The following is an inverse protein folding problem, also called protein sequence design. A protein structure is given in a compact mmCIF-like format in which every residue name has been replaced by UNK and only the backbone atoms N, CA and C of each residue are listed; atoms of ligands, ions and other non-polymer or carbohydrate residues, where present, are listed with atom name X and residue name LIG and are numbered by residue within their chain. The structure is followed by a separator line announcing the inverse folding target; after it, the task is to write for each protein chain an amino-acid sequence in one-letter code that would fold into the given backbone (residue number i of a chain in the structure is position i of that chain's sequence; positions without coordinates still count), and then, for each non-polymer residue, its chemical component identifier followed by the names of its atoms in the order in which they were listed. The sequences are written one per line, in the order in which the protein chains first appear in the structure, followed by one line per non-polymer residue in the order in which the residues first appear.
data_IF_104298410281
#
_entry.id   IF_104298410281
#
_cell.length_a   1.000
_cell.length_b   1.000
_cell.length_c   1.000
_cell.angle_alpha   90.00
_cell.angle_beta   90.00
_cell.angle_gamma   90.00
#
_symmetry.space_group_name_H-M   'P 1'
#
loop_
_entity.id
_entity.type
_entity.pdbx_description
1 polymer ?
#
# COMPACT_ATOMS: atom_id res chain seq x y z
N UNK A 1 -9.60 8.62 -24.14
CA UNK A 1 -8.42 9.41 -23.57
C UNK A 1 -8.20 10.53 -23.71
N UNK A 2 -8.53 11.41 -24.82
CA UNK A 2 -8.50 12.24 -25.54
C UNK A 2 -9.06 13.57 -24.71
N UNK A 3 -10.56 13.11 -24.11
CA UNK A 3 -11.53 14.19 -23.48
C UNK A 3 -10.45 14.64 -22.30
N UNK A 4 -9.72 13.68 -21.78
CA UNK A 4 -9.19 13.79 -20.65
C UNK A 4 -7.61 14.68 -20.77
N UNK A 5 -6.93 14.43 -21.93
CA UNK A 5 -5.65 14.98 -22.12
C UNK A 5 -6.00 16.22 -22.74
N UNK A 6 -7.60 16.78 -23.44
CA UNK A 6 -7.70 17.88 -23.49
C UNK A 6 -8.05 18.84 -22.32
N UNK A 7 -8.75 18.48 -21.40
CA UNK A 7 -9.09 18.76 -20.16
C UNK A 7 -7.79 19.27 -19.32
N UNK A 8 -6.94 18.17 -19.32
CA UNK A 8 -5.94 19.10 -18.44
C UNK A 8 -5.04 19.66 -19.65
N UNK A 9 -4.58 19.58 -20.86
CA UNK A 9 -3.79 20.77 -21.65
C UNK A 9 -4.55 21.88 -22.05
N UNK A 10 -5.73 22.75 -20.83
CA UNK A 10 -6.29 23.27 -20.69
C UNK A 10 -5.68 24.45 -19.90
N UNK A 11 -4.88 24.29 -19.05
CA UNK A 11 -4.02 24.66 -17.99
C UNK A 11 -5.15 25.04 -16.81
N UNK A 12 -6.87 24.57 -16.49
CA UNK A 12 -6.94 24.95 -16.07
C UNK A 12 -7.72 23.69 -15.08
N UNK A 13 -6.81 23.08 -15.01
CA UNK A 13 -7.01 21.84 -14.18
C UNK A 13 -6.54 22.06 -12.96
N UNK A 14 -6.35 21.82 -11.83
CA UNK A 14 -4.98 21.72 -10.83
C UNK A 14 -5.47 21.14 -9.35
N UNK A 15 -6.74 20.37 -9.81
CA UNK A 15 -7.39 20.10 -8.17
C UNK A 15 -7.52 18.64 -8.76
N UNK A 16 -7.15 17.88 -8.95
CA UNK A 16 -7.44 16.58 -9.31
C UNK A 16 -7.03 15.53 -8.25
N UNK A 17 -8.37 14.61 -7.86
CA UNK A 17 -8.57 13.48 -6.83
C UNK A 17 -8.03 12.26 -7.99
N UNK A 18 -7.09 11.38 -7.70
CA UNK A 18 -7.23 10.07 -8.58
C UNK A 18 -7.00 9.02 -7.24
N UNK A 19 -8.37 7.95 -7.24
CA UNK A 19 -8.24 7.12 -6.49
C UNK A 19 -8.34 5.67 -7.16
N UNK A 20 -7.47 5.21 -6.31
CA UNK A 20 -6.53 3.65 -7.05
C UNK A 20 -6.57 2.58 -5.99
N UNK A 21 -6.98 1.22 -6.49
CA UNK A 21 -6.98 0.49 -6.15
C UNK A 21 -5.75 -0.74 -6.32
N UNK A 22 -6.37 -1.82 -6.10
CA UNK A 22 -5.07 -2.87 -6.49
C UNK A 22 -4.58 -3.29 -8.81
N UNK A 23 -5.54 -2.94 -9.33
CA UNK A 23 -5.06 -2.89 -10.74
C UNK A 23 -4.19 -1.83 -11.06
N UNK A 24 -3.71 -1.14 -10.22
CA UNK A 24 -2.31 -0.17 -10.30
C UNK A 24 -1.25 -0.98 -10.17
N UNK A 25 -1.14 -1.82 -9.06
CA UNK A 25 -0.04 -2.25 -8.65
C UNK A 25 -0.03 -4.06 -9.34
N UNK A 26 -1.25 -4.60 -9.91
CA UNK A 26 -0.78 -6.10 -10.20
C UNK A 26 0.40 -5.80 -11.32
N UNK A 27 0.74 -5.07 -12.20
CA UNK A 27 2.38 -5.21 -12.92
C UNK A 27 3.44 -5.41 -12.17
N UNK A 28 3.53 -4.77 -10.95
CA UNK A 28 4.12 -4.87 -9.45
C UNK A 28 4.74 -6.08 -9.15
N UNK A 29 4.27 -7.48 -9.59
CA UNK A 29 3.86 -8.56 -9.14
C UNK A 29 3.50 -8.75 -7.54
N UNK A 30 2.82 -8.11 -7.22
CA UNK A 30 2.29 -8.21 -5.99
C UNK A 30 1.07 -8.85 -5.94
N UNK A 31 0.50 -10.72 -5.83
CA UNK A 31 -0.51 -10.63 -6.30
C UNK A 31 -1.48 -10.34 -5.75
N UNK A 32 -2.75 -9.66 -5.98
CA UNK A 32 -4.15 -9.32 -5.79
C UNK A 32 -4.90 -10.84 -4.63
N UNK A 33 -5.34 -10.25 -3.72
CA UNK A 33 -5.77 -11.10 -2.80
C UNK A 33 -7.03 -11.99 -3.25
N UNK A 34 -7.41 -11.74 -4.92
CA UNK A 34 -8.97 -12.27 -4.95
C UNK A 34 -9.16 -12.93 -6.31
N UNK A 35 -7.70 -12.94 -6.79
CA UNK A 35 -7.18 -14.00 -8.49
C UNK A 35 -7.60 -15.52 -7.44
N UNK A 36 -8.98 -15.73 -8.44
CA UNK A 36 -8.80 -17.34 -8.18
C UNK A 36 -7.42 -18.67 -8.54
N UNK A 37 -6.44 -18.36 -8.39
CA UNK A 37 -5.32 -19.13 -9.06
C UNK A 37 -4.88 -18.99 -8.76
N UNK A 38 -4.08 -17.39 -8.29
CA UNK A 38 -3.12 -16.99 -8.08
C UNK A 38 -2.92 -15.85 -6.87
N UNK A 39 -4.20 -16.39 -6.59
CA UNK A 39 -4.11 -14.94 -5.63
C UNK A 39 -4.37 -15.28 -4.30
N UNK A 40 -4.11 -14.42 -2.80
CA UNK A 40 -4.20 -15.44 -1.94
C UNK A 40 -5.05 -16.23 -1.58
N UNK A 41 -6.10 -15.82 -1.46
CA UNK A 41 -7.20 -16.68 -0.74
C UNK A 41 -7.19 -18.03 -1.51
N UNK A 42 -6.71 -18.09 -2.64
CA UNK A 42 -6.73 -19.80 -3.43
C UNK A 42 -4.89 -20.05 -2.72
N UNK A 43 -4.26 -19.66 -2.31
CA UNK A 43 -3.41 -20.03 -1.64
C UNK A 43 -3.61 -20.54 0.41
N UNK A 44 -4.48 -20.17 0.37
CA UNK A 44 -5.26 -20.58 2.06
C UNK A 44 -6.43 -21.67 1.80
N UNK A 45 -6.95 -22.13 0.84
CA UNK A 45 -8.18 -22.61 0.63
C UNK A 45 -8.33 -23.90 1.54
N UNK A 46 -7.05 -24.66 1.46
CA UNK A 46 -6.99 -25.78 2.41
C UNK A 46 -6.99 -25.17 3.73
N UNK A 47 -6.24 -24.43 4.66
CA UNK A 47 -6.59 -23.80 5.80
C UNK A 47 -7.78 -23.37 6.16
N UNK A 48 -8.38 -22.57 5.17
CA UNK A 48 -9.70 -22.36 5.37
C UNK A 48 -10.49 -23.32 6.00
N UNK A 49 -10.79 -24.30 4.95
CA UNK A 49 -11.47 -25.73 5.14
C UNK A 49 -11.11 -26.24 6.60
N UNK A 50 -9.92 -26.57 6.98
CA UNK A 50 -9.68 -27.12 7.86
C UNK A 50 -10.22 -26.29 9.03
N UNK A 51 -10.48 -24.97 8.91
CA UNK A 51 -10.94 -24.50 10.13
C UNK A 51 -12.57 -24.12 10.09
N UNK A 52 -12.89 -24.36 8.45
CA UNK A 52 -14.84 -24.52 8.32
C UNK A 52 -15.05 -22.95 8.56
N UNK A 53 -14.13 -21.86 7.70
CA UNK A 53 -14.02 -20.49 7.85
C UNK A 53 -13.67 -20.46 6.42
N UNK A 54 -13.85 -18.81 5.84
CA UNK A 54 -14.03 -18.07 4.88
C UNK A 54 -12.47 -18.06 4.67
N UNK A 55 -11.67 -18.09 3.30
CA UNK A 55 -10.30 -17.65 3.06
C UNK A 55 -9.57 -16.45 3.81
N UNK A 56 -10.94 -15.46 3.98
CA UNK A 56 -10.96 -14.12 4.69
C UNK A 56 -10.41 -13.71 6.05
N UNK A 57 -10.33 -15.17 6.58
CA UNK A 57 -10.48 -15.05 8.38
C UNK A 57 -9.60 -14.70 8.67
N UNK A 58 -8.18 -14.88 7.79
CA UNK A 58 -7.20 -14.42 8.38
C UNK A 58 -6.58 -13.00 8.36
N UNK A 59 -7.12 -12.32 7.78
CA UNK A 59 -7.35 -10.92 7.70
C UNK A 59 -8.83 -10.33 8.57
N UNK A 60 -9.10 -11.34 9.27
CA UNK A 60 -10.74 -10.56 10.07
C UNK A 60 -9.61 -10.34 11.77
N UNK A 61 -10.09 -9.11 11.95
CA UNK A 61 -9.64 -8.39 13.17
C UNK A 61 -9.61 -8.75 14.45
N UNK A 62 -10.57 -9.70 14.83
CA UNK A 62 -10.96 -10.47 16.00
C UNK A 62 -10.42 -11.93 15.98
N UNK A 63 -9.60 -12.55 14.66
CA UNK A 63 -8.95 -13.41 14.76
C UNK A 63 -7.19 -12.91 14.93
N UNK A 64 -7.03 -11.71 14.24
CA UNK A 64 -5.96 -10.96 14.60
C UNK A 64 -5.49 -10.69 16.75
N UNK A 65 -6.53 -10.79 17.32
CA UNK A 65 -6.79 -9.99 18.63
C UNK A 65 -6.69 -11.39 19.49
N UNK A 66 -7.23 -12.56 18.87
CA UNK A 66 -7.12 -14.02 19.29
C UNK A 66 -6.09 -14.74 19.14
N UNK A 67 -5.61 -14.97 18.31
CA UNK A 67 -4.50 -15.86 17.41
C UNK A 67 -3.79 -14.74 16.33
N UNK A 68 -2.39 -14.50 16.59
CA UNK A 68 -2.04 -13.21 15.05
C UNK A 68 -1.44 -14.09 14.34
N UNK A 69 -1.12 -15.75 14.89
CA UNK A 69 -0.68 -16.37 13.90
C UNK A 69 -0.58 -16.87 12.10
N UNK A 70 -1.92 -16.93 12.58
CA UNK A 70 -2.41 -17.19 11.15
C UNK A 70 -2.34 -15.88 9.96
N UNK A 71 -2.19 -14.37 10.40
CA UNK A 71 -1.77 -13.35 10.08
C UNK A 71 -0.39 -14.08 9.84
N UNK A 72 0.49 -13.82 10.58
CA UNK A 72 2.59 -13.98 10.36
C UNK A 72 2.21 -14.82 9.69
N UNK A 73 1.92 -16.07 9.73
CA UNK A 73 2.34 -17.34 8.62
C UNK A 73 2.13 -16.56 6.97
N UNK A 74 1.15 -16.09 6.90
CA UNK A 74 0.20 -16.31 5.51
C UNK A 74 1.66 -14.49 4.85
N UNK A 75 1.07 -13.63 5.94
CA UNK A 75 2.26 -12.28 5.32
C UNK A 75 3.49 -12.79 5.43
N UNK A 76 3.84 -13.36 5.87
CA UNK A 76 5.22 -13.49 5.91
C UNK A 76 5.81 -14.86 4.30
N UNK A 77 4.69 -15.41 4.22
CA UNK A 77 4.61 -16.36 2.59
C UNK A 77 4.47 -15.30 1.46
N UNK A 78 3.96 -14.15 1.59
CA UNK A 78 3.86 -12.99 0.60
C UNK A 78 4.76 -12.36 0.60
N UNK A 79 5.61 -12.30 1.71
CA UNK A 79 6.95 -11.02 1.71
C UNK A 79 8.25 -11.43 0.87
N UNK A 80 8.14 -12.19 0.45
CA UNK A 80 9.50 -12.53 -0.52
C UNK A 80 9.26 -11.48 -1.99
N UNK A 81 7.66 -11.88 -2.72
CA UNK A 81 6.87 -11.21 -3.57
C UNK A 81 6.62 -9.80 -3.64
N UNK A 82 6.39 -9.15 -2.10
CA UNK A 82 6.11 -7.99 -1.53
C UNK A 82 7.07 -7.25 -1.87
N UNK A 83 8.46 -7.44 -1.50
CA UNK A 83 9.85 -7.30 -0.85
C UNK A 83 10.27 -6.60 -2.27
N UNK A 84 10.54 -7.57 -3.52
CA UNK A 84 10.62 -7.28 -4.62
C UNK A 84 9.52 -6.33 -5.06
N UNK A 85 8.60 -6.24 -5.09
CA UNK A 85 7.62 -5.62 -6.25
C UNK A 85 8.35 -3.71 -6.32
N UNK A 86 8.29 -3.30 -7.15
CA UNK A 86 8.38 -1.97 -7.83
C UNK A 86 7.30 -1.14 -7.94
N UNK A 87 7.33 0.49 -7.95
CA UNK A 87 6.34 1.11 -8.42
C UNK A 87 6.28 0.94 -10.67
N UNK A 88 4.95 0.91 -10.61
CA UNK A 88 4.45 0.73 -11.78
C UNK A 88 4.61 2.33 -12.49
N UNK A 89 4.37 2.01 -13.71
CA UNK A 89 4.56 3.32 -14.71
C UNK A 89 3.14 4.37 -14.02
N UNK A 90 2.06 3.82 -13.57
CA UNK A 90 0.95 4.87 -12.83
C UNK A 90 1.30 5.28 -11.73
N UNK A 91 2.05 4.39 -10.94
CA UNK A 91 2.24 4.86 -9.47
C UNK A 91 3.16 6.35 -9.88
N UNK A 92 4.46 5.94 -10.86
CA UNK A 92 4.80 7.37 -11.21
C UNK A 92 4.25 8.38 -12.06
N UNK A 93 3.17 8.21 -12.96
CA UNK A 93 1.79 9.09 -12.78
C UNK A 93 1.80 10.15 -12.32
N UNK A 94 0.88 8.77 -11.21
CA UNK A 94 0.83 10.38 -10.32
C UNK A 94 2.02 10.76 -9.66
N UNK A 95 2.54 10.59 -9.19
CA UNK A 95 3.91 11.67 -8.99
C UNK A 95 4.31 13.13 -10.21
N UNK A 96 4.48 12.52 -11.16
CA UNK A 96 4.14 13.09 -12.53
C UNK A 96 2.91 14.27 -12.17
N UNK A 97 1.79 14.29 -11.76
CA UNK A 97 0.97 15.02 -11.50
C UNK A 97 0.81 15.59 -10.37
N UNK A 98 1.48 15.27 -9.35
CA UNK A 98 2.16 15.98 -8.66
C UNK A 98 3.31 17.13 -8.62
N UNK A 99 4.25 16.63 -9.32
CA UNK A 99 5.32 17.67 -10.17
C UNK A 99 4.79 18.47 -11.03
N UNK A 100 3.78 18.24 -11.40
CA UNK A 100 3.05 19.36 -12.54
C UNK A 100 1.90 20.45 -11.98
N UNK A 101 2.20 20.45 -10.12
CA UNK A 101 0.88 20.68 -9.82
C UNK A 101 -0.62 20.45 -10.10
N UNK A 102 -0.91 19.47 -10.38
CA UNK A 102 -1.89 18.93 -10.93
C UNK A 102 -3.04 18.00 -9.70
N UNK A 103 -1.67 17.58 -8.93
CA UNK A 103 -2.77 16.39 -7.76
C UNK A 103 -2.79 16.92 -6.78
N UNK A 104 -4.26 16.62 -6.44
CA UNK A 104 -4.66 17.65 -5.14
C UNK A 104 -4.66 16.47 -4.17
N UNK A 105 -5.02 15.32 -4.37
CA UNK A 105 -5.26 14.14 -3.48
C UNK A 105 -4.84 12.36 -4.28
N UNK A 106 -4.20 11.65 -3.67
CA UNK A 106 -4.24 10.30 -3.91
C UNK A 106 -5.51 9.82 -3.04
N UNK A 107 -6.34 9.12 -3.17
CA UNK A 107 -6.71 8.27 -2.19
C UNK A 107 -6.64 6.29 -2.63
N UNK A 108 -5.62 5.88 -1.86
CA UNK A 108 -5.60 4.39 -2.72
C UNK A 108 -6.07 3.44 -1.27
N UNK A 109 -6.56 2.12 -1.73
CA UNK A 109 -7.18 1.09 -1.27
C UNK A 109 -5.84 0.04 -1.18
N UNK A 110 -4.75 0.41 -1.88
CA UNK A 110 -4.19 -0.66 -1.83
C UNK A 110 -2.78 0.20 -0.54
N UNK A 111 -2.51 -1.08 -0.06
CA UNK A 111 -1.51 -1.18 1.42
C UNK A 111 0.00 -1.38 1.33
N UNK A 112 0.61 -1.20 0.12
CA UNK A 112 1.58 -1.89 -0.42
C UNK A 112 2.75 -0.92 -0.59
N UNK A 113 2.27 0.51 -0.34
CA UNK A 113 3.22 1.19 0.15
C UNK A 113 4.04 2.28 -1.61
N UNK A 114 3.58 1.86 -2.51
CA UNK A 114 4.30 2.10 -3.72
C UNK A 114 4.11 3.16 -4.20
N UNK A 115 3.00 3.92 -3.82
CA UNK A 115 2.48 5.61 -4.14
C UNK A 115 4.09 6.41 -3.44
N UNK A 116 4.27 6.00 -2.33
CA UNK A 116 5.40 6.56 -1.21
C UNK A 116 6.85 6.32 -2.07
N UNK A 117 6.75 4.96 -2.16
CA UNK A 117 7.99 4.36 -2.88
C UNK A 117 8.52 5.19 -4.78
N UNK A 118 7.10 5.64 -5.01
CA UNK A 118 7.03 6.54 -6.56
C UNK A 118 7.62 7.84 -5.98
N UNK A 119 7.79 8.26 -5.18
CA UNK A 119 8.11 9.49 -4.83
C UNK A 119 7.27 10.79 -4.62
N UNK A 120 6.12 10.04 -4.78
CA UNK A 120 4.24 11.04 -3.80
C UNK A 120 4.77 10.93 -2.32
N UNK A 121 4.42 12.58 -1.83
CA UNK A 121 4.19 12.95 -0.30
C UNK A 121 3.54 12.16 -0.18
N UNK A 122 3.79 11.88 1.88
CA UNK A 122 3.12 11.26 2.09
C UNK A 122 1.55 12.10 2.89
N UNK A 123 1.29 13.26 2.85
CA UNK A 123 0.52 14.55 2.53
C UNK A 123 -0.18 13.96 1.28
N UNK A 124 0.07 13.67 0.37
CA UNK A 124 -0.46 13.94 -0.88
C UNK A 124 -1.26 12.69 -1.45
N UNK A 125 -1.16 11.23 0.03
CA UNK A 125 -1.28 9.81 -0.35
C UNK A 125 -2.66 9.90 0.96
N UNK A 126 -4.10 9.52 0.62
CA UNK A 126 -4.86 8.91 1.59
C UNK A 126 -4.69 7.53 1.75
N UNK A 127 -4.50 6.43 2.22
CA UNK A 127 -4.42 5.42 2.50
C UNK A 127 -5.55 4.86 2.80
N UNK A 128 -6.57 4.76 2.16
CA UNK A 128 -8.23 4.61 3.02
C UNK A 128 -7.98 2.83 3.81
N UNK A 129 -6.97 2.20 3.33
CA UNK A 129 -7.07 0.97 4.10
C UNK A 129 -5.67 0.50 4.64
N UNK A 130 -4.86 1.71 5.14
CA UNK A 130 -3.84 1.89 5.95
C UNK A 130 -2.65 1.38 5.03
N UNK A 131 -1.38 1.14 5.38
CA UNK A 131 -0.23 1.28 4.54
C UNK A 131 0.96 0.23 5.32
N UNK A 132 1.67 -0.49 4.72
CA UNK A 132 2.80 -1.32 5.27
C UNK A 132 4.40 -0.78 5.31
N UNK A 133 3.70 0.76 5.84
CA UNK A 133 5.09 1.59 6.33
C UNK A 133 5.72 1.34 7.84
N UNK A 134 4.41 1.01 8.33
CA UNK A 134 4.61 1.13 9.84
C UNK A 134 3.62 -0.22 10.29
N UNK A 135 4.18 -0.40 11.79
CA UNK A 135 3.34 -1.27 12.55
C UNK A 135 3.27 -0.98 13.82
N UNK A 136 1.70 -1.78 14.65
CA UNK A 136 1.69 -0.92 16.06
C UNK A 136 1.11 -1.80 16.65
N UNK A 137 1.40 -1.79 18.37
CA UNK A 137 0.98 -2.58 19.04
C UNK A 137 -0.34 -2.39 19.52
N UNK A 138 -1.29 -3.16 19.33
CA UNK A 138 -2.63 -3.36 19.74
C UNK A 138 -3.26 -3.04 20.58
N UNK A 139 -2.49 -2.92 21.83
CA UNK A 139 -2.80 -2.77 23.16
C UNK A 139 -2.01 -1.21 23.73
N UNK A 140 -0.86 -0.74 23.73
CA UNK A 140 -0.45 0.29 24.14
C UNK A 140 -0.09 1.79 22.79
N UNK A 141 -0.61 1.12 21.72
CA UNK A 141 -0.77 1.98 20.41
C UNK A 141 0.44 2.39 20.00
N UNK A 142 1.90 1.94 20.48
CA UNK A 142 3.74 2.31 20.10
C UNK A 142 3.19 1.73 18.68
N UNK A 143 3.61 3.26 17.69
CA UNK A 143 4.63 3.04 16.00
C UNK A 143 5.76 2.34 16.33
N UNK A 144 6.13 1.65 14.98
CA UNK A 144 7.61 0.70 15.28
C UNK A 144 7.21 1.19 13.55
N UNK A 145 8.53 1.11 12.75
CA UNK A 145 8.64 1.06 11.58
C UNK A 145 8.49 -0.56 10.82
N UNK A 146 8.15 -0.46 9.66
CA UNK A 146 7.58 -2.14 9.26
C UNK A 146 9.18 -3.08 9.94
N UNK A 147 10.32 -2.26 9.56
CA UNK A 147 11.50 -2.92 9.63
C UNK A 147 11.56 -3.67 11.26
N UNK A 148 10.80 -3.55 12.06
CA UNK A 148 10.32 -4.11 13.20
C UNK A 148 9.95 -5.47 13.14
N UNK A 149 9.43 -5.45 12.18
CA UNK A 149 9.09 -6.91 11.82
C UNK A 149 9.59 -8.06 10.77
N UNK A 150 10.75 -7.15 10.52
CA UNK A 150 11.84 -8.26 9.47
C UNK A 150 12.39 -9.31 10.02
N UNK A 151 12.74 -9.15 11.16
CA UNK A 151 13.30 -10.67 12.15
C UNK A 151 12.15 -11.33 12.51
N UNK A 152 11.14 -11.37 12.88
CA UNK A 152 10.10 -12.33 12.67
C UNK A 152 9.83 -13.09 11.51
N UNK A 153 10.21 -12.15 10.43
CA UNK A 153 9.28 -12.52 9.05
C UNK A 153 10.61 -13.73 8.64
N UNK A 154 11.45 -13.45 8.71
CA UNK A 154 12.38 -13.57 8.11
C UNK A 154 12.61 -15.58 9.06
N UNK A 155 12.66 -15.12 10.50
CA UNK A 155 12.28 -16.30 10.81
C UNK A 155 10.97 -17.85 10.25
N UNK A 156 10.30 -16.63 10.17
CA UNK A 156 8.66 -17.66 9.84
C UNK A 156 9.49 -18.58 7.89
N UNK A 157 10.36 -17.45 7.07
CA UNK A 157 10.46 -17.70 6.32
C UNK A 157 11.72 -18.66 5.96
N UNK A 158 12.84 -18.71 7.15
CA UNK A 158 13.76 -20.10 7.41
C UNK A 158 12.88 -21.02 8.01
N UNK A 159 11.63 -21.44 8.44
CA UNK A 159 11.19 -22.85 9.00
C UNK A 159 11.04 -23.72 7.95
N UNK A 160 12.09 -24.74 8.06
CA UNK A 160 11.67 -25.75 7.18
C UNK A 160 10.34 -26.24 7.04
N UNK A 161 9.48 -26.29 8.36
CA UNK A 161 8.18 -27.10 7.90
C UNK A 161 7.12 -25.98 8.80
N UNK A 162 6.78 -25.00 8.09
CA UNK A 162 6.23 -23.87 8.23
C UNK A 162 4.44 -24.13 8.12
N UNK A 163 3.97 -24.24 9.11
CA UNK A 163 2.45 -24.17 9.82
C UNK A 163 2.05 -22.83 10.38
N UNK A 164 0.94 -22.74 10.55
CA UNK A 164 0.33 -22.00 11.19
C UNK A 164 0.77 -21.82 12.56
N UNK A 165 0.12 -22.95 13.23
CA UNK A 165 0.58 -23.37 14.72
C UNK A 165 2.11 -23.22 15.22
N UNK A 166 3.14 -23.09 14.50
CA UNK A 166 4.31 -22.87 14.58
C UNK A 166 4.95 -20.91 14.26
N UNK A 167 4.18 -20.42 13.22
CA UNK A 167 4.62 -19.17 12.74
C UNK A 167 4.73 -18.18 14.23
N UNK A 168 5.68 -17.52 13.73
CA UNK A 168 6.58 -16.49 14.86
C UNK A 168 5.52 -15.25 14.29
N UNK A 169 5.35 -14.48 15.49
CA UNK A 169 4.88 -13.30 15.65
C UNK A 169 5.91 -12.24 16.08
N UNK A 170 5.81 -10.35 16.08
CA UNK A 170 6.44 -9.81 16.64
C UNK A 170 5.59 -9.08 17.71
N UNK A 171 6.20 -9.43 19.03
CA UNK A 171 6.03 -9.07 20.43
C UNK A 171 6.68 -7.40 20.64
N UNK A 172 5.86 -6.42 21.01
CA UNK A 172 6.18 -5.18 21.39
C UNK A 172 7.26 -5.48 22.87
N UNK A 173 8.36 -4.80 22.90
CA UNK A 173 9.01 -4.60 23.66
C UNK A 173 8.96 -3.74 24.71
N UNK A 174 8.36 -2.56 24.73
CA UNK A 174 7.37 -1.72 25.89
C UNK A 174 7.38 -2.01 27.13
N UNK A 175 5.93 -2.81 26.55
CA UNK A 175 4.82 -3.31 27.60
C UNK A 175 4.67 -4.70 27.73
N UNK A 176 5.81 -5.81 27.10
CA UNK A 176 5.90 -7.42 27.51
C UNK A 176 5.51 -8.36 27.42
N UNK A 177 4.30 -7.95 26.53
CA UNK A 177 3.04 -8.46 25.82
C UNK A 177 2.22 -7.72 25.23
N UNK A 178 2.22 -8.13 24.00
CA UNK A 178 1.21 -8.26 22.49
C UNK A 178 0.87 -7.83 21.71
N UNK A 179 0.01 -8.19 20.62
CA UNK A 179 0.38 -8.31 19.22
C UNK A 179 0.70 -7.05 18.31
N UNK A 180 1.84 -6.94 17.74
CA UNK A 180 2.15 -5.90 16.58
C UNK A 180 1.95 -6.26 15.87
N UNK A 181 0.73 -5.63 15.13
CA UNK A 181 0.12 -5.40 13.69
C UNK A 181 0.62 -4.40 12.38
N UNK A 182 0.67 -4.70 11.06
CA UNK A 182 1.26 -3.52 10.42
C UNK A 182 -0.28 -2.69 10.60
N UNK A 183 0.42 -1.36 10.05
CA UNK A 183 -0.59 -0.63 9.90
C UNK A 183 -1.22 -0.06 8.88
N UNK A 184 -2.14 -1.62 8.57
CA UNK A 184 -3.23 -1.88 7.90
C UNK A 184 -4.68 -2.59 8.07
N UNK A 185 -5.40 -1.82 7.43
CA UNK A 185 -7.34 -2.25 7.70
C UNK A 185 -7.52 -3.51 7.80
N UNK A 186 -7.98 -4.53 8.52
CA UNK A 186 -8.66 -5.68 8.56
C UNK A 186 -10.02 -5.66 8.19
N UNK A 187 -10.53 -6.81 7.98
CA UNK A 187 -11.67 -6.81 8.16
C UNK A 187 -12.19 -6.49 9.50
N UNK A 188 -13.40 -6.12 9.57
CA UNK A 188 -14.16 -5.66 10.82
C UNK A 188 -13.16 -4.34 11.60
N UNK A 189 -12.37 -3.54 11.22
CA UNK A 189 -11.54 -2.56 11.51
C UNK A 189 -12.23 -1.40 11.00
N UNK A 190 -12.80 -0.08 11.79
CA UNK A 190 -12.66 1.23 11.34
C UNK A 190 -11.44 1.41 10.04
N UNK A 191 -11.87 2.14 8.93
CA UNK A 191 -11.12 3.06 8.55
C UNK A 191 -10.31 4.52 9.11
N UNK A 192 -9.08 4.94 8.60
CA UNK A 192 -8.08 5.37 9.64
C UNK A 192 -8.94 6.77 9.64
N UNK A 193 -9.26 7.37 10.83
CA UNK A 193 -10.36 9.08 10.90
C UNK A 193 -9.81 10.05 9.82
N UNK A 194 -8.53 10.27 9.03
CA UNK A 194 -7.78 10.85 7.88
C UNK A 194 -8.65 10.52 7.21
N UNK A 195 -9.34 9.68 6.66
CA UNK A 195 -9.58 9.56 5.80
C UNK A 195 -11.16 10.07 5.86
N UNK A 196 -11.78 9.68 6.84
CA UNK A 196 -13.17 10.89 7.15
C UNK A 196 -13.28 12.28 7.16
N UNK A 197 -12.09 12.73 7.45
CA UNK A 197 -11.41 13.57 8.22
C UNK A 197 -11.48 14.63 6.67
N UNK A 198 -10.59 14.27 5.58
CA UNK A 198 -9.91 14.77 4.66
C UNK A 198 -11.12 14.68 3.35
N UNK A 199 -11.86 13.35 3.24
CA UNK A 199 -12.22 13.56 2.13
C UNK A 199 -13.10 14.69 1.70
N UNK A 200 -14.09 15.08 2.47
CA UNK A 200 -15.33 15.96 2.77
C UNK A 200 -14.79 17.57 1.51
N UNK A 201 -13.42 18.01 2.51
CA UNK A 201 -13.13 18.95 1.88
C UNK A 201 -12.45 18.60 0.58
N UNK A 202 -11.48 18.15 0.41
CA UNK A 202 -10.60 17.28 -0.70
C UNK A 202 -11.87 17.47 -2.24
N UNK A 203 -13.24 16.75 -1.83
CA UNK A 203 -13.83 16.42 -2.89
C UNK A 203 -14.99 17.25 -3.18
N UNK A 204 -14.71 18.23 -2.21
CA UNK A 204 -15.91 19.65 -2.35
C UNK A 204 -14.48 20.50 -3.47
N UNK A 205 -13.06 20.50 -3.07
CA UNK A 205 -12.75 21.63 -4.22
C UNK A 205 -12.12 20.81 -5.46
N UNK A 206 -11.73 19.80 -5.71
CA UNK A 206 -12.12 18.93 -6.81
C UNK A 206 -12.60 19.88 -7.80
N UNK A 207 -11.87 19.44 -9.20
CA UNK A 207 -11.90 19.57 -10.30
C UNK A 207 -11.97 18.86 -11.75
N UNK A 208 -11.13 17.99 -11.45
CA UNK A 208 -11.58 16.56 -12.08
C UNK A 208 -10.96 14.88 -11.14
N UNK A 209 -12.24 14.15 -11.40
CA UNK A 209 -11.49 12.95 -10.43
C UNK A 209 -11.31 11.91 -11.67
N UNK A 210 -10.43 10.91 -11.10
CA UNK A 210 -9.81 9.51 -11.82
C UNK A 210 -9.73 8.66 -10.81
N UNK A 211 -10.14 7.56 -11.95
CA UNK A 211 -9.96 6.39 -10.73
C UNK A 211 -9.46 5.36 -11.75
N UNK A 212 -8.97 4.49 -10.82
CA UNK A 212 -8.26 3.39 -11.54
C UNK A 212 -7.85 2.00 -10.71
N UNK A 213 -7.86 1.15 -11.28
CA UNK A 213 -7.52 0.04 -10.97
C UNK A 213 -8.39 -0.48 -9.62
N UNK A 214 -9.68 0.07 -9.76
CA UNK A 214 -10.10 -0.73 -8.82
C UNK A 214 -12.06 -1.26 -9.29
N UNK A 215 -12.11 -2.03 -8.97
CA UNK A 215 -14.03 -2.43 -8.72
C UNK A 215 -14.88 -1.68 -8.15
N UNK A 216 -14.83 -0.68 -7.37
CA UNK A 216 -15.26 0.39 -6.38
C UNK A 216 -16.82 -0.96 -5.39
N UNK A 217 -16.32 -1.97 -5.32
CA UNK A 217 -16.91 -3.08 -4.24
C UNK A 217 -16.88 -2.50 -2.74
N UNK A 218 -15.77 -1.99 -2.83
CA UNK A 218 -15.44 -1.87 -1.12
C UNK A 218 -16.14 -0.64 -0.34
N UNK A 219 -16.60 -0.49 0.59
CA UNK A 219 -17.30 0.46 1.16
C UNK A 219 -16.55 0.76 2.65
N UNK A 220 -16.23 2.33 2.69
CA UNK A 220 -16.88 3.41 2.46
C UNK A 220 -16.21 3.58 1.11
N UNK A 221 -15.13 3.44 0.94
CA UNK A 221 -14.21 3.81 -0.36
C UNK A 221 -14.99 3.97 -1.52
N UNK A 222 -15.79 3.40 -1.75
CA UNK A 222 -16.54 3.06 -2.81
C UNK A 222 -17.93 3.66 -3.24
N UNK A 223 -17.90 4.65 -1.95
CA UNK A 223 -19.12 5.54 -2.23
C UNK A 223 -18.20 7.03 -2.65
N UNK A 224 -17.00 7.22 -2.52
CA UNK A 224 -16.77 8.73 -2.65
C UNK A 224 -16.87 9.18 -4.54
N UNK A 225 -16.79 8.68 -5.38
CA UNK A 225 -16.65 8.70 -6.62
C UNK A 225 -18.18 9.62 -6.90
N UNK A 226 -19.06 9.68 -5.61
CA UNK A 226 -20.31 10.69 -6.11
C UNK A 226 -20.54 11.78 -5.04
N UNK A 227 -19.64 11.58 -4.57
CA UNK A 227 -18.77 12.84 -3.38
C UNK A 227 -18.61 14.64 -4.21
N UNK A 228 -17.83 14.17 -5.67
CA UNK A 228 -17.32 15.38 -5.81
C UNK A 228 -18.71 16.17 -6.62
N UNK A 229 -18.01 17.32 -6.97
CA UNK A 229 -19.39 18.19 -7.57
C UNK A 229 -19.73 17.84 -8.99
N UNK A 230 -21.38 18.03 -9.43
CA UNK A 230 -21.76 17.90 -10.05
C UNK A 230 -21.41 17.70 -11.47
N UNK A 231 -20.77 18.88 -11.90
CA UNK A 231 -19.48 19.14 -13.34
C UNK A 231 -18.50 19.01 -13.29
N UNK A 232 -18.10 18.33 -11.85
CA UNK A 232 -16.58 17.49 -12.29
C UNK A 232 -16.58 16.35 -12.89
N UNK A 233 -16.09 16.56 -14.35
CA UNK A 233 -15.74 15.00 -15.05
C UNK A 233 -15.02 13.79 -13.81
N UNK A 234 -15.57 12.70 -14.53
CA UNK A 234 -14.69 11.38 -14.12
C UNK A 234 -14.27 10.70 -15.23
N UNK A 235 -13.03 9.76 -14.83
CA UNK A 235 -12.92 8.71 -15.64
C UNK A 235 -12.64 7.84 -14.71
N UNK A 236 -12.73 6.91 -15.50
CA UNK A 236 -12.53 5.19 -14.93
C UNK A 236 -12.04 4.83 -15.43
N UNK A 237 -10.64 4.05 -15.39
CA UNK A 237 -9.13 3.80 -16.05
C UNK A 237 -9.67 2.55 -15.96
N UNK A 238 -10.19 1.40 -16.41
CA UNK A 238 -9.94 -0.19 -15.56
C UNK A 238 -9.97 -1.05 -16.97
N UNK A 239 -9.33 -2.31 -16.60
CA UNK A 239 -9.36 -3.49 -17.72
C UNK A 239 -10.71 -3.93 -17.60
N UNK A 240 -11.63 -3.18 -17.15
CA UNK A 240 -12.99 -3.74 -16.63
C UNK A 240 -14.18 -2.66 -16.23
N UNK A 241 -15.31 -3.14 -17.17
CA UNK A 241 -16.44 -2.13 -16.49
C UNK A 241 -16.64 -2.61 -14.96
N UNK A 242 -16.78 -1.72 -14.10
CA UNK A 242 -17.06 -1.83 -12.77
C UNK A 242 -18.70 -2.88 -12.82
N UNK A 243 -19.03 -3.71 -11.54
CA UNK A 243 -20.59 -4.32 -11.80
C UNK A 243 -21.13 -3.02 -11.45
N UNK A 244 -21.50 -2.27 -10.43
CA UNK A 244 -22.69 -1.35 -10.14
C UNK A 244 -22.22 -0.38 -11.00
N UNK A 245 -22.81 -0.28 -12.38
CA UNK A 245 -22.67 0.79 -13.47
C UNK A 245 -23.17 2.06 -13.30
N UNK A 246 -24.34 2.01 -12.10
CA UNK A 246 -25.27 3.40 -11.28
C UNK A 246 -24.28 4.34 -10.55
N UNK A 247 -23.12 3.79 -10.28
CA UNK A 247 -22.43 5.23 -9.80
C UNK A 247 -21.89 6.30 -10.46
N UNK A 248 -22.19 5.74 -12.10
CA UNK A 248 -21.85 6.67 -13.40
C UNK A 248 -22.98 7.12 -14.04
N UNK A 249 -22.99 7.83 -14.65
CA UNK A 249 -24.29 8.59 -15.85
C UNK A 249 -23.09 8.46 -17.23
N UNK A 250 -22.83 7.51 -17.74
CA UNK A 250 -21.94 7.80 -19.24
C UNK A 250 -22.67 8.23 -20.32
N UNK A 251 -22.33 9.06 -21.31
CA UNK A 251 -22.82 9.78 -22.23
C UNK A 251 -23.17 11.18 -22.03
N UNK A 252 -23.41 11.39 -20.91
CA UNK A 252 -23.83 12.87 -20.51
C UNK A 252 -22.78 13.72 -20.91
N UNK A 253 -21.65 13.99 -21.33
CA UNK A 253 -20.37 14.31 -21.24
C UNK A 253 -19.37 14.82 -19.86
N UNK A 254 -20.07 14.22 -18.39
CA UNK A 254 -19.39 13.78 -17.42
C UNK A 254 -18.49 12.51 -17.40
N UNK A 255 -18.83 11.13 -17.08
CA UNK A 255 -18.12 10.48 -16.83
C UNK A 255 -17.69 9.70 -18.41
N UNK A 256 -16.33 9.34 -18.12
CA UNK A 256 -15.72 8.72 -18.89
C UNK A 256 -15.58 7.22 -18.50
N UNK A 257 -15.45 6.02 -19.32
CA UNK A 257 -14.86 4.74 -19.53
C UNK A 257 -13.38 5.14 -20.04
N UNK A 258 -12.59 4.57 -19.67
CA UNK A 258 -11.36 4.16 -20.79
C UNK A 258 -10.58 2.92 -20.28
N UNK A 259 -11.29 1.68 -20.84
CA UNK A 259 -11.03 0.57 -21.20
C UNK A 259 -9.84 0.37 -21.59
N UNK A 260 -8.93 -0.20 -20.42
CA UNK A 260 -7.25 -0.99 -20.67
C UNK A 260 -6.80 -1.11 -19.44
N UNK A 261 -4.90 -1.78 -19.82
CA UNK A 261 -4.40 -1.67 -18.73
C UNK A 261 -4.10 -0.14 -18.03
N UNK A 262 -3.71 -0.01 -16.91
CA UNK A 262 -3.56 1.40 -16.22
C UNK A 262 -2.09 1.78 -16.94
N UNK A 263 -1.46 0.92 -16.54
CA UNK A 263 0.05 1.25 -17.26
C UNK A 263 0.03 1.98 -18.51
N UNK A 264 -0.77 0.82 -19.88
CA UNK A 264 -0.52 1.61 -20.79
C UNK A 264 -1.09 3.09 -20.97
N UNK A 265 -2.08 3.09 -20.17
CA UNK A 265 -2.94 4.33 -19.71
C UNK A 265 -1.90 5.72 -19.82
N UNK A 266 -0.88 5.11 -18.49
CA UNK A 266 -0.18 5.85 -17.99
C UNK A 266 1.09 6.49 -18.58
N UNK A 267 1.72 5.40 -19.64
CA UNK A 267 2.44 5.92 -20.76
C UNK A 267 2.17 6.74 -21.51
N UNK A 268 0.97 6.39 -22.55
CA UNK A 268 0.09 7.17 -23.12
C UNK A 268 -0.31 8.38 -23.72
N UNK A 269 -1.08 8.88 -21.36
CA UNK A 269 -1.05 9.91 -21.36
C UNK A 269 0.36 10.62 -20.99
N UNK A 270 1.44 10.56 -20.49
CA UNK A 270 2.62 10.89 -20.46
C UNK A 270 3.58 11.13 -21.81
N UNK A 271 2.95 10.60 -23.06
CA UNK A 271 3.59 10.70 -23.91
C UNK A 271 2.63 11.62 -24.93
N UNK A 272 1.52 12.09 -24.57
CA UNK A 272 0.36 13.21 -24.83
C UNK A 272 0.60 14.20 -23.98
N UNK A 273 0.99 14.07 -22.95
CA UNK A 273 1.26 15.56 -21.90
C UNK A 273 2.86 15.74 -22.12
N UNK A 274 4.12 14.91 -22.93
CA UNK A 274 5.10 15.27 -23.30
C UNK A 274 6.06 15.23 -22.04
N UNK A 275 5.80 14.33 -20.71
CA UNK A 275 6.08 13.76 -19.83
C UNK A 275 6.92 12.07 -20.02
N UNK A 276 6.42 11.72 -21.51
CA UNK A 276 7.34 10.51 -21.58
C UNK A 276 8.93 10.14 -21.13
N UNK A 277 9.28 11.26 -21.20
CA UNK A 277 11.53 11.49 -21.00
C UNK A 277 11.15 11.27 -19.13
N UNK A 278 10.81 11.93 -19.04
CA UNK A 278 10.82 12.05 -17.39
C UNK A 278 10.46 10.25 -16.55
N UNK A 279 8.73 9.92 -17.28
CA UNK A 279 8.43 8.84 -16.70
C UNK A 279 9.23 7.65 -17.02
N UNK A 280 9.84 7.58 -18.18
CA UNK A 280 10.85 6.67 -18.17
C UNK A 280 12.07 6.34 -17.26
N UNK A 281 12.62 7.43 -17.66
CA UNK A 281 14.09 7.74 -16.24
C UNK A 281 12.95 7.22 -14.83
N UNK A 282 12.21 7.53 -14.45
CA UNK A 282 11.66 6.93 -13.10
C UNK A 282 11.52 5.14 -12.84
N UNK A 283 10.88 4.85 -13.84
CA UNK A 283 11.09 3.64 -14.36
C UNK A 283 12.33 2.98 -14.38
N UNK A 284 13.24 2.91 -15.16
CA UNK A 284 14.84 2.95 -15.07
C UNK A 284 15.40 2.67 -13.97
N UNK A 285 15.25 3.74 -13.03
CA UNK A 285 15.41 4.30 -11.52
C UNK A 285 15.14 3.82 -10.29
N UNK A 286 14.01 3.08 -10.85
CA UNK A 286 12.99 2.61 -9.68
C UNK A 286 13.36 1.42 -8.54
N UNK A 287 13.28 1.59 -7.45
CA UNK A 287 13.76 0.79 -5.79
C UNK A 287 12.67 -0.26 -5.48
N UNK A 288 13.12 -1.32 -5.50
CA UNK A 288 11.95 -2.26 -4.71
C UNK A 288 11.65 -1.96 -3.29
N UNK A 289 10.53 -2.42 -2.61
CA UNK A 289 10.03 -2.66 -1.15
C UNK A 289 10.85 -2.71 -0.37
N UNK A 290 11.74 -4.10 -0.63
CA UNK A 290 12.81 -4.12 0.07
C UNK A 290 14.08 -3.34 -0.07
N UNK A 291 14.10 -2.85 -0.98
CA UNK A 291 15.51 -1.76 -0.57
C UNK A 291 15.17 -0.31 0.08
N UNK A 292 13.76 -0.33 0.15
CA UNK A 292 13.43 0.34 1.14
C UNK A 292 13.41 0.47 2.84
N UNK A 293 13.50 -0.66 2.86
CA UNK A 293 12.96 -1.23 4.29
C UNK A 293 14.67 -1.33 4.98
N UNK A 294 15.41 -2.09 3.97
CA UNK A 294 16.29 -3.10 4.43
C UNK A 294 17.66 -1.64 4.51
N UNK A 295 17.28 -0.52 4.36
CA UNK A 295 18.43 0.67 4.34
C UNK A 295 18.29 1.32 5.59
N UNK A 296 17.16 0.86 6.19
CA UNK A 296 16.93 1.74 7.32
C UNK A 296 18.14 0.30 9.05
N UNK A 297 17.83 -0.81 8.28
CA UNK A 297 18.73 -1.81 8.93
C UNK A 297 20.20 -1.62 8.68
N UNK A 298 20.65 -0.81 10.02
CA UNK A 298 22.32 -0.70 10.33
C UNK A 298 22.46 -2.68 10.61
N UNK A 299 22.70 -3.50 9.65
CA UNK A 299 22.97 -4.40 10.40
C UNK A 299 24.51 -3.76 10.02
N UNK A 300 25.42 -4.00 11.63
CA UNK A 300 26.81 -3.70 11.77
C UNK A 300 27.44 -4.94 11.39
N UNK A 301 28.00 -4.70 9.86
CA UNK A 301 29.01 -5.54 8.90
C UNK A 301 30.14 -5.37 9.68
N UNK A 302 30.51 -6.64 10.66
CA UNK A 302 31.01 -7.31 11.12
C UNK A 302 31.41 -8.76 10.90
N UNK A 303 32.06 -9.26 10.12
CA UNK A 303 31.79 -10.42 10.05
C UNK A 303 31.90 -11.67 10.70
N UNK A 304 31.63 -12.60 10.42
CA UNK A 304 32.08 -14.25 10.74
C UNK A 304 31.53 -15.19 11.93
N UNK A 305 31.11 -16.47 11.19
CA UNK A 305 30.48 -17.27 12.52
C UNK A 305 30.14 -17.97 13.11
N UNK A 306 28.80 -18.65 12.80
CA UNK A 306 27.85 -19.72 13.47
C UNK A 306 28.99 -20.42 14.40
N UNK A 307 28.65 -20.19 15.33
CA UNK A 307 29.00 -20.40 17.16
C UNK A 307 27.91 -20.99 18.35
N UNK A 308 27.65 -21.95 18.34
CA UNK A 308 26.23 -22.68 19.51
C UNK A 308 27.13 -22.21 20.58
N UNK A 309 25.36 -22.01 21.00
CA UNK A 309 25.76 -22.58 22.69
C UNK A 309 26.56 -21.56 23.57
N UNK A 310 25.35 -20.75 24.83
CA UNK A 310 26.13 -20.90 26.07
C UNK A 310 26.06 -19.42 26.53
N UNK A 311 25.32 -18.56 26.93
CA UNK A 311 25.07 -17.91 28.12
C UNK A 311 24.16 -16.97 28.03
N UNK A 312 22.81 -16.95 28.08
CA UNK A 312 22.11 -16.41 28.51
C UNK A 312 22.14 -16.09 30.14
N UNK A 313 22.50 -14.88 30.65
CA UNK A 313 22.80 -13.74 31.54
C UNK A 313 23.78 -12.86 31.36
N UNK A 314 23.63 -11.22 31.94
CA UNK A 314 24.24 -10.27 31.38
C UNK A 314 24.53 -9.82 30.31
N UNK A 315 23.81 -8.81 29.83
CA UNK A 315 24.20 -6.98 29.61
C UNK A 315 22.52 -6.29 29.91
N UNK A 316 22.04 -6.25 30.97
CA UNK A 316 21.96 -5.12 30.51
C UNK A 316 22.59 -3.98 31.92
N UNK A 317 22.59 -3.00 31.49
CA UNK A 317 22.90 -1.70 31.14
C UNK A 317 24.05 -1.65 30.58
N UNK A 318 23.59 -0.92 29.29
CA UNK A 318 25.04 0.66 29.19
C UNK A 318 24.50 0.38 27.25
N UNK A 319 23.64 1.49 27.30
CA UNK A 319 23.25 2.24 26.02
C UNK A 319 22.43 3.40 25.99
N UNK A 320 22.41 4.27 26.75
CA UNK A 320 22.33 5.74 26.80
C UNK A 320 23.08 6.56 26.47
N UNK A 321 23.75 7.04 25.34
CA UNK A 321 24.68 8.00 24.61
C UNK A 321 24.92 7.82 23.55
N UNK A 322 24.92 7.80 22.61
CA UNK A 322 25.41 9.00 21.65
C UNK A 322 24.53 8.88 20.42
N UNK A 323 24.11 10.28 20.48
CA UNK A 323 23.34 11.43 19.79
C UNK A 323 23.28 12.51 19.77
N UNK A 324 24.80 13.08 19.61
CA UNK A 324 25.34 14.67 19.49
C UNK A 324 25.90 14.78 17.91
N UNK A 325 24.79 15.26 17.36
CA UNK A 325 25.48 16.50 16.23
C UNK A 325 26.84 16.97 16.21
N UNK A 326 26.83 16.88 14.78
CA UNK A 326 28.00 17.78 14.16
C UNK A 326 27.31 18.81 13.14
N UNK A 327 27.06 19.82 13.33
CA UNK A 327 27.04 20.64 12.17
C UNK A 327 28.07 21.69 12.12
N UNK A 328 28.84 21.79 11.50
CA UNK A 328 29.61 22.94 11.04
C UNK A 328 31.01 23.02 11.15
N UNK A 329 31.97 23.61 9.98
CA UNK A 329 32.79 24.46 9.44
C UNK A 329 34.36 23.74 9.78
N UNK A 330 35.21 23.66 8.84
CA UNK A 330 35.63 24.67 8.33
C UNK A 330 35.83 24.70 6.38
#
# INVERSE_FOLDING_TARGET
MDALFDLISTGKVHNIIVMVGAGISVASGIPDFRSPQVGLYASIEDVAELHGKDPTFVFEIEVFEEDPKPFWWIFSQMWPKTASALPTPFHFFLNLLYKHNLLLRCYSQNIDGLEKLAGLPREKVIHAHGVLDTCRCIKCNKTFDLGYCLPTIHQNLMNDHPTIENAHFPKCDLCGSNFVKPDVVLFHEDLPDLFFDTFPKDFKEADLLIIAGTSLEVYPFASLPKKVNKDVKRFLINKTMIKNKRKFTFGDGRDYFIEGDCQDFAQKMSEFLGWEAALNDMIETRKSIGKHWNSNICFNNNNDKVLNDKNINEIHTEHLNNCEIKQERK
#
